data_IF_089796915858
#
_entry.id   IF_089796915858
#
_cell.length_a   1.000
_cell.length_b   1.000
_cell.length_c   1.000
_cell.angle_alpha   90.00
_cell.angle_beta   90.00
_cell.angle_gamma   90.00
#
_symmetry.space_group_name_H-M   'P 1'
#
loop_
_entity.id
_entity.type
_entity.pdbx_description
1 polymer ?
#
# COMPACT_ATOMS: atom_id res chain seq x y z
N UNK A 1 -85.27 14.43 9.95
CA UNK A 1 -86.54 13.89 9.33
C UNK A 1 -85.97 13.85 7.73
N UNK A 2 -86.29 12.79 7.13
CA UNK A 2 -86.10 12.05 6.37
C UNK A 2 -85.73 12.96 4.67
N UNK A 3 -85.33 13.04 3.34
CA UNK A 3 -85.59 11.67 2.55
C UNK A 3 -84.40 11.34 1.41
N UNK A 4 -84.31 10.13 1.42
CA UNK A 4 -84.00 9.15 0.43
C UNK A 4 -83.19 9.55 -0.69
N UNK A 5 -81.98 8.51 -0.93
CA UNK A 5 -81.37 7.75 -1.99
C UNK A 5 -81.95 7.46 -3.55
N UNK A 6 -81.29 8.22 -4.26
CA UNK A 6 -80.98 7.53 -5.81
C UNK A 6 -79.47 7.11 -6.39
N UNK A 7 -79.56 5.94 -6.53
CA UNK A 7 -78.46 5.08 -7.38
C UNK A 7 -78.20 5.37 -8.46
N UNK A 8 -76.92 5.79 -9.19
CA UNK A 8 -76.85 5.60 -10.27
C UNK A 8 -75.18 5.51 -10.33
N UNK A 9 -74.78 3.96 -10.89
CA UNK A 9 -73.76 3.16 -11.07
C UNK A 9 -73.02 4.09 -12.79
N UNK A 10 -71.59 3.77 -12.46
CA UNK A 10 -70.67 4.79 -13.33
C UNK A 10 -69.64 3.32 -13.39
N UNK A 11 -69.59 3.06 -14.77
CA UNK A 11 -68.67 2.03 -15.47
C UNK A 11 -67.08 2.80 -15.43
N UNK A 12 -66.21 1.90 -14.91
CA UNK A 12 -64.66 2.04 -14.99
C UNK A 12 -64.12 1.09 -16.01
N UNK A 13 -63.54 2.05 -17.18
CA UNK A 13 -63.11 1.22 -17.91
C UNK A 13 -61.58 1.00 -17.35
N UNK A 14 -60.78 -0.27 -17.28
CA UNK A 14 -59.76 -0.65 -16.56
C UNK A 14 -58.85 -0.21 -17.87
N UNK A 15 -58.16 0.52 -18.23
CA UNK A 15 -56.81 0.36 -19.14
C UNK A 15 -55.63 -0.66 -18.08
N UNK A 16 -55.29 -1.79 -18.31
CA UNK A 16 -54.16 -1.96 -17.94
C UNK A 16 -52.96 -2.23 -18.96
N UNK A 17 -52.13 -0.87 -18.73
CA UNK A 17 -50.79 -0.62 -19.58
C UNK A 17 -49.74 -1.67 -18.48
N UNK A 18 -49.18 -2.53 -19.21
CA UNK A 18 -48.10 -3.83 -18.56
C UNK A 18 -47.25 -3.18 -18.88
N UNK A 19 -46.50 -3.19 -17.75
CA UNK A 19 -45.20 -2.02 -17.84
C UNK A 19 -43.99 -3.42 -17.45
N UNK A 20 -43.41 -4.34 -18.94
CA UNK A 20 -42.26 -5.09 -18.48
C UNK A 20 -41.10 -4.31 -18.31
N UNK A 21 -41.10 -4.67 -16.71
CA UNK A 21 -39.49 -4.36 -16.66
C UNK A 21 -38.79 -5.24 -17.20
N UNK A 22 -37.66 -4.92 -18.05
CA UNK A 22 -36.84 -6.16 -18.98
C UNK A 22 -35.48 -5.76 -17.69
N UNK A 23 -35.65 -6.67 -17.00
CA UNK A 23 -34.11 -6.91 -15.90
C UNK A 23 -33.40 -7.17 -16.91
N UNK A 24 -32.36 -6.48 -17.39
CA UNK A 24 -31.32 -7.55 -18.50
C UNK A 24 -30.37 -7.58 -17.30
N UNK A 25 -29.97 -9.33 -16.76
CA UNK A 25 -29.17 -9.56 -16.39
C UNK A 25 -27.50 -9.35 -16.99
N UNK A 26 -26.60 -8.75 -16.48
CA UNK A 26 -25.51 -8.38 -16.87
C UNK A 26 -24.84 -9.72 -17.59
N UNK A 27 -24.69 -10.48 -18.47
CA UNK A 27 -24.14 -11.34 -19.07
C UNK A 27 -22.81 -11.74 -17.90
N UNK A 28 -22.12 -12.83 -17.15
CA UNK A 28 -21.29 -12.75 -16.33
C UNK A 28 -20.24 -13.17 -17.36
N UNK A 29 -19.28 -12.24 -16.97
CA UNK A 29 -17.95 -12.59 -17.77
C UNK A 29 -17.32 -13.98 -17.64
N UNK A 30 -17.53 -14.70 -18.54
CA UNK A 30 -16.98 -16.41 -18.50
C UNK A 30 -14.85 -16.02 -18.33
N UNK A 31 -14.58 -16.25 -17.11
CA UNK A 31 -13.37 -16.22 -16.59
C UNK A 31 -12.50 -17.05 -17.24
N UNK A 32 -13.01 -18.26 -17.63
CA UNK A 32 -11.80 -19.49 -18.23
C UNK A 32 -11.50 -18.71 -19.44
N UNK A 33 -12.03 -18.19 -20.17
CA UNK A 33 -11.82 -17.42 -21.41
C UNK A 33 -10.24 -16.78 -21.49
N UNK A 34 -10.34 -15.69 -20.27
CA UNK A 34 -9.76 -14.61 -19.74
C UNK A 34 -7.90 -14.95 -19.71
N UNK A 35 -6.95 -14.32 -20.52
CA UNK A 35 -5.53 -14.93 -20.22
C UNK A 35 -5.20 -14.50 -19.10
N UNK A 36 -4.21 -16.18 -18.61
CA UNK A 36 -3.36 -15.89 -17.25
C UNK A 36 -2.16 -15.58 -17.72
N UNK A 37 -1.39 -14.70 -16.68
CA UNK A 37 -0.40 -14.03 -16.61
C UNK A 37 -0.32 -13.95 -15.49
N UNK A 38 1.20 -14.83 -15.54
CA UNK A 38 2.06 -14.79 -14.00
C UNK A 38 3.06 -13.95 -13.99
N UNK A 39 2.88 -12.98 -13.08
CA UNK A 39 3.29 -11.77 -12.32
C UNK A 39 4.61 -12.16 -11.74
N UNK A 40 6.08 -12.30 -12.26
CA UNK A 40 6.97 -12.51 -11.18
C UNK A 40 7.32 -11.49 -10.46
N UNK A 41 6.70 -11.29 -9.37
CA UNK A 41 7.18 -10.66 -7.81
C UNK A 41 8.64 -10.23 -7.82
N UNK A 42 9.00 -9.14 -7.20
CA UNK A 42 9.75 -8.29 -6.86
C UNK A 42 10.18 -8.10 -5.83
N UNK A 43 11.40 -8.05 -5.18
CA UNK A 43 11.80 -7.36 -3.88
C UNK A 43 11.71 -6.30 -3.56
N UNK A 44 10.90 -5.37 -3.33
CA UNK A 44 10.74 -3.77 -3.08
C UNK A 44 12.09 -3.27 -2.52
N UNK A 45 12.66 -2.09 -2.62
CA UNK A 45 11.45 -0.93 -3.28
C UNK A 45 11.39 -1.15 -4.51
N UNK A 46 11.43 -2.13 -5.32
CA UNK A 46 11.42 -2.23 -6.78
C UNK A 46 9.68 -2.87 -7.09
N UNK A 47 9.05 -2.37 -8.02
CA UNK A 47 7.69 -3.25 -8.57
C UNK A 47 8.02 -4.02 -10.03
N UNK A 48 7.01 -4.88 -9.99
CA UNK A 48 7.06 -6.03 -10.96
C UNK A 48 6.86 -5.26 -12.04
N UNK A 49 7.49 -5.70 -13.72
CA UNK A 49 7.35 -5.38 -14.80
C UNK A 49 5.60 -5.04 -14.92
N UNK A 50 5.57 -3.88 -15.90
CA UNK A 50 3.78 -3.48 -15.89
C UNK A 50 4.19 -2.56 -17.23
N UNK A 51 2.70 -2.69 -17.90
CA UNK A 51 2.35 -1.65 -18.63
C UNK A 51 1.54 -0.35 -17.90
N UNK A 52 1.49 1.06 -18.31
CA UNK A 52 1.13 1.54 -17.22
C UNK A 52 -0.78 1.73 -17.88
N UNK A 53 -0.69 1.49 -19.76
CA UNK A 53 -1.86 1.08 -20.14
C UNK A 53 -2.43 -0.15 -20.31
N UNK A 54 -3.02 -0.93 -20.47
CA UNK A 54 -4.69 -2.24 -20.26
C UNK A 54 -4.05 -3.02 -21.54
N UNK A 55 -3.63 -3.81 -21.87
CA UNK A 55 -4.29 -4.80 -22.92
C UNK A 55 -4.87 -5.52 -23.08
N UNK A 56 -6.21 -5.21 -22.39
CA UNK A 56 -7.08 -5.80 -22.21
C UNK A 56 -7.29 -6.86 -20.91
N UNK A 57 -8.70 -6.98 -20.56
CA UNK A 57 -8.90 -8.10 -18.90
C UNK A 57 -8.03 -9.66 -19.14
N UNK A 58 -7.24 -9.61 -17.94
CA UNK A 58 -6.49 -10.86 -17.64
C UNK A 58 -6.77 -11.43 -16.31
N UNK A 59 -6.38 -12.89 -15.91
CA UNK A 59 -5.95 -12.93 -14.72
C UNK A 59 -4.61 -12.63 -14.29
N UNK A 60 -4.29 -11.92 -13.54
CA UNK A 60 -2.76 -11.98 -12.87
C UNK A 60 -2.60 -13.04 -11.85
N UNK A 61 -1.76 -14.05 -11.92
CA UNK A 61 -1.74 -15.33 -11.01
C UNK A 61 0.05 -14.59 -10.46
N UNK A 62 -0.07 -14.21 -9.16
CA UNK A 62 0.75 -14.50 -7.88
C UNK A 62 1.00 -15.29 -6.97
N UNK A 63 2.26 -15.55 -6.71
CA UNK A 63 2.47 -16.70 -5.42
C UNK A 63 3.22 -15.97 -4.55
N UNK A 64 2.55 -16.21 -3.41
CA UNK A 64 3.18 -15.41 -1.75
C UNK A 64 3.69 -16.72 -0.80
N UNK A 65 4.92 -16.57 -0.24
CA UNK A 65 5.40 -17.90 0.47
C UNK A 65 5.44 -16.71 1.91
N UNK A 66 4.44 -16.90 3.07
CA UNK A 66 4.90 -16.50 4.26
C UNK A 66 6.15 -17.56 4.71
N UNK A 67 7.12 -16.35 5.45
CA UNK A 67 8.44 -16.51 6.06
C UNK A 67 8.12 -15.95 7.55
N UNK A 68 7.89 -16.57 8.29
CA UNK A 68 8.77 -16.33 10.17
C UNK A 68 10.03 -16.34 9.87
N UNK A 69 10.90 -14.97 10.22
CA UNK A 69 12.40 -14.88 10.56
C UNK A 69 13.06 -13.83 11.56
N UNK A 70 13.83 -14.08 12.04
CA UNK A 70 14.41 -13.23 13.01
C UNK A 70 15.09 -11.83 11.92
N UNK A 71 15.13 -10.73 12.34
CA UNK A 71 15.50 -9.41 11.28
C UNK A 71 15.99 -8.47 12.45
N UNK A 72 17.21 -8.28 11.95
CA UNK A 72 18.14 -7.46 12.69
C UNK A 72 17.60 -5.58 12.30
N UNK A 73 17.00 -4.92 13.04
CA UNK A 73 16.17 -3.54 12.31
C UNK A 73 16.54 -2.09 12.58
N UNK A 74 17.96 -2.47 13.34
CA UNK A 74 18.52 -0.97 13.37
C UNK A 74 20.05 -1.26 13.86
N UNK A 75 20.69 -0.20 14.19
CA UNK A 75 22.64 -0.57 13.92
C UNK A 75 22.84 -1.14 15.42
N UNK A 76 22.15 -0.81 16.17
CA UNK A 76 22.14 -1.14 17.60
C UNK A 76 22.01 -2.52 17.89
N UNK A 77 21.56 -3.71 17.14
CA UNK A 77 21.44 -5.26 16.30
C UNK A 77 19.94 -5.77 17.56
N UNK A 78 19.18 -4.63 17.60
CA UNK A 78 17.65 -4.58 17.72
C UNK A 78 17.09 -5.98 16.97
N UNK A 79 16.36 -6.93 17.44
CA UNK A 79 15.72 -8.25 16.97
C UNK A 79 14.39 -7.85 17.21
N UNK A 80 13.93 -9.04 16.06
CA UNK A 80 12.20 -9.13 15.45
C UNK A 80 12.18 -10.19 15.58
N UNK A 81 10.89 -10.92 15.54
CA UNK A 81 10.75 -11.95 14.91
C UNK A 81 9.33 -11.24 13.30
N UNK A 82 10.14 -11.05 12.36
CA UNK A 82 9.37 -10.92 11.02
C UNK A 82 8.75 -11.78 10.56
N UNK A 83 7.14 -11.80 10.79
CA UNK A 83 6.41 -11.83 9.41
C UNK A 83 6.39 -11.57 8.19
N UNK A 84 6.61 -12.64 7.04
CA UNK A 84 6.66 -11.68 5.90
C UNK A 84 5.87 -12.20 4.94
N UNK A 85 5.60 -11.20 4.11
CA UNK A 85 5.38 -12.28 2.37
C UNK A 85 5.71 -11.94 1.71
N UNK A 86 6.32 -13.21 1.16
CA UNK A 86 8.00 -13.30 0.17
C UNK A 86 9.25 -13.02 0.92
N UNK A 87 9.21 -13.10 2.28
CA UNK A 87 10.61 -12.71 2.86
C UNK A 87 11.05 -11.36 3.00
N UNK A 88 10.33 -10.30 2.78
CA UNK A 88 10.08 -9.09 2.67
C UNK A 88 9.32 -8.34 3.46
N UNK A 89 9.91 -7.25 3.62
CA UNK A 89 9.09 -6.12 4.38
C UNK A 89 9.39 -4.38 3.99
N UNK A 90 8.03 -3.73 3.48
CA UNK A 90 6.89 -4.29 3.10
C UNK A 90 6.59 -6.19 2.00
N UNK A 91 5.81 -6.43 2.35
CA UNK A 91 5.45 -7.89 0.88
C UNK A 91 5.73 -7.45 -0.50
N UNK A 92 6.11 -8.11 -1.14
CA UNK A 92 6.08 -7.11 -2.90
C UNK A 92 5.08 -6.68 -3.14
N UNK A 93 5.32 -5.69 -4.35
CA UNK A 93 4.19 -4.81 -4.80
C UNK A 93 3.45 -6.12 -5.84
N UNK A 94 1.76 -6.11 -6.02
CA UNK A 94 1.48 -6.80 -6.93
C UNK A 94 0.95 -5.32 -8.45
N UNK A 95 1.39 -5.24 -9.27
CA UNK A 95 0.36 -4.71 -9.86
C UNK A 95 -0.77 -5.12 -11.64
N UNK A 96 -2.13 -4.88 -11.02
CA UNK A 96 -2.90 -5.12 -12.15
C UNK A 96 -3.75 -3.68 -12.69
N UNK A 97 -4.72 -4.17 -13.84
CA UNK A 97 -5.37 -3.21 -14.06
C UNK A 97 -6.97 -3.17 -13.14
N UNK A 98 -7.53 -1.88 -13.85
CA UNK A 98 -9.25 -1.98 -13.52
C UNK A 98 -9.57 -3.24 -14.00
N UNK A 99 -10.38 -4.22 -13.12
CA UNK A 99 -11.24 -5.03 -13.58
C UNK A 99 -10.26 -6.35 -14.42
N UNK A 100 -9.37 -6.47 -14.02
CA UNK A 100 -8.03 -7.49 -13.33
C UNK A 100 -8.73 -8.77 -12.63
N UNK A 101 -8.28 -10.06 -12.69
CA UNK A 101 -8.50 -10.85 -11.34
C UNK A 101 -7.36 -11.19 -10.86
N UNK A 102 -7.21 -10.39 -9.88
CA UNK A 102 -6.12 -11.63 -8.90
C UNK A 102 -6.02 -13.16 -8.59
N UNK A 103 -5.27 -13.79 -9.00
CA UNK A 103 -5.10 -15.34 -8.45
C UNK A 103 -4.07 -15.56 -7.91
N UNK A 104 -3.95 -15.51 -6.52
CA UNK A 104 -3.35 -15.60 -5.20
C UNK A 104 -2.96 -17.03 -5.40
N UNK A 105 -1.55 -17.81 -5.22
CA UNK A 105 -1.81 -18.77 -4.71
C UNK A 105 -0.36 -18.19 -2.76
N UNK A 106 -1.44 -18.63 -2.24
CA UNK A 106 -0.62 -18.17 -0.68
C UNK A 106 -0.29 -19.46 0.07
N UNK A 107 1.28 -19.37 0.27
CA UNK A 107 1.82 -20.60 0.82
C UNK A 107 2.00 -20.44 2.30
N UNK A 108 1.68 -21.11 3.52
CA UNK A 108 2.56 -20.74 4.82
C UNK A 108 3.36 -21.99 4.84
N UNK A 109 4.72 -21.62 4.61
CA UNK A 109 5.85 -22.31 5.38
C UNK A 109 5.69 -23.66 6.06
N UNK A 110 6.44 -24.40 5.85
CA UNK A 110 6.49 -25.50 7.18
C UNK A 110 7.43 -25.31 8.33
N UNK A 111 7.96 -24.47 8.04
CA UNK A 111 9.13 -23.87 9.13
C UNK A 111 8.04 -22.95 9.68
N UNK A 112 6.63 -22.21 9.80
CA UNK A 112 6.39 -21.37 10.50
C UNK A 112 5.75 -21.82 11.51
N UNK A 113 5.50 -21.20 12.65
CA UNK A 113 4.87 -21.70 13.62
C UNK A 113 3.56 -21.14 14.27
N UNK A 114 2.87 -20.13 13.15
CA UNK A 114 1.88 -19.43 13.02
C UNK A 114 0.88 -19.70 11.87
N UNK A 115 -0.62 -19.47 11.92
CA UNK A 115 -1.55 -19.45 11.01
C UNK A 115 -1.24 -18.27 10.36
N UNK A 116 -1.90 -17.73 9.08
CA UNK A 116 -1.31 -16.55 8.20
C UNK A 116 -2.43 -16.79 7.38
N UNK A 117 -3.06 -15.66 7.11
CA UNK A 117 -4.22 -15.30 5.78
C UNK A 117 -3.99 -13.80 5.55
N UNK A 118 -4.88 -13.86 4.34
CA UNK A 118 -4.76 -12.49 3.92
C UNK A 118 -5.69 -11.13 3.36
N UNK A 119 -5.96 -10.21 3.96
CA UNK A 119 -7.05 -9.34 3.23
C UNK A 119 -6.18 -8.17 2.21
N UNK A 120 -7.14 -8.13 1.07
CA UNK A 120 -6.77 -7.49 0.61
C UNK A 120 -7.96 -5.94 0.54
N UNK A 121 -7.25 -4.76 0.69
CA UNK A 121 -8.37 -4.08 0.56
C UNK A 121 -8.87 -3.61 -0.55
N UNK A 122 -8.30 -3.77 -2.15
CA UNK A 122 -9.01 -3.60 -3.26
C UNK A 122 -9.99 -4.90 -3.15
N UNK A 123 -9.98 -5.81 -2.80
CA UNK A 123 -11.02 -7.13 -2.54
C UNK A 123 -12.50 -6.43 -2.24
N UNK A 124 -13.30 -7.58 -2.53
CA UNK A 124 -15.06 -6.94 -1.95
C UNK A 124 -15.35 -8.51 -1.44
N UNK A 125 -15.50 -8.72 -0.09
CA UNK A 125 -16.14 -9.73 0.38
C UNK A 125 -15.45 -10.05 1.09
N UNK A 126 -15.82 -11.37 2.26
CA UNK A 126 -14.88 -12.59 2.98
C UNK A 126 -13.99 -11.52 4.01
N UNK A 127 -13.90 -10.22 4.47
CA UNK A 127 -13.21 -10.05 4.95
C UNK A 127 -11.45 -9.25 4.02
N UNK A 128 -11.96 -8.82 2.57
CA UNK A 128 -11.01 -8.85 2.00
C UNK A 128 -9.90 -10.20 1.36
N UNK A 129 -10.92 -11.05 1.47
CA UNK A 129 -10.39 -12.71 1.44
C UNK A 129 -10.12 -13.45 2.71
N UNK A 130 -9.66 -12.49 3.84
CA UNK A 130 -9.01 -12.96 4.90
C UNK A 130 -9.89 -14.57 5.41
N UNK A 131 -10.71 -14.62 5.34
CA UNK A 131 -12.26 -15.51 5.48
C UNK A 131 -11.62 -16.31 4.89
N UNK A 132 -11.45 -16.48 3.95
CA UNK A 132 -11.05 -17.63 2.66
C UNK A 132 -9.96 -18.29 2.88
N UNK A 133 -8.77 -17.84 3.53
CA UNK A 133 -7.28 -17.59 2.86
C UNK A 133 -6.59 -18.23 4.39
N UNK A 134 -7.13 -18.52 5.14
CA UNK A 134 -6.95 -18.71 6.54
C UNK A 134 -5.77 -20.46 6.37
N UNK A 135 -4.54 -20.31 6.40
CA UNK A 135 -3.45 -21.32 6.07
C UNK A 135 -2.64 -21.47 7.49
N UNK A 136 -2.59 -23.06 7.85
CA UNK A 136 -1.91 -23.64 8.49
C UNK A 136 -0.59 -23.64 8.12
N UNK A 137 0.76 -23.95 9.25
CA UNK A 137 1.99 -24.08 8.68
C UNK A 137 2.25 -25.29 7.85
N UNK A 138 2.78 -25.43 6.43
CA UNK A 138 2.53 -26.76 5.56
C UNK A 138 1.38 -26.71 4.40
N UNK A 139 -0.15 -25.33 4.54
CA UNK A 139 -0.56 -25.31 3.87
C UNK A 139 -0.66 -24.13 2.81
N UNK A 140 -1.22 -24.65 1.70
CA UNK A 140 -1.80 -23.43 0.53
C UNK A 140 -2.74 -23.29 0.72
N UNK A 141 -3.71 -21.94 -0.20
CA UNK A 141 -4.57 -22.07 -0.50
C UNK A 141 -4.15 -20.77 -1.88
N UNK A 142 -5.79 -21.10 -2.98
CA UNK A 142 -5.91 -20.49 -3.27
C UNK A 142 -7.23 -19.27 -3.76
N UNK A 143 -7.16 -18.12 -3.77
CA UNK A 143 -7.56 -16.86 -3.66
C UNK A 143 -8.10 -16.19 -5.05
N UNK A 144 -9.32 -15.97 -5.82
CA UNK A 144 -9.23 -15.04 -6.66
C UNK A 144 -10.24 -13.83 -6.46
N UNK A 145 -10.15 -12.69 -6.77
CA UNK A 145 -11.08 -11.48 -6.59
C UNK A 145 -10.88 -10.66 -7.79
N UNK A 146 -11.73 -9.97 -7.95
CA UNK A 146 -11.75 -8.72 -9.27
C UNK A 146 -11.57 -7.51 -9.00
N UNK A 147 -10.39 -7.13 -9.26
CA UNK A 147 -9.66 -5.18 -8.83
C UNK A 147 -11.18 -4.39 -9.20
N UNK A 148 -11.63 -4.28 -8.93
CA UNK A 148 -13.06 -3.30 -9.77
C UNK A 148 -12.50 -1.83 -9.30
N UNK A 149 -12.03 -1.64 -8.22
CA UNK A 149 -11.74 -0.40 -8.10
C UNK A 149 -9.85 0.52 -8.50
N UNK A 150 -9.59 1.64 -9.02
CA UNK A 150 -8.03 1.51 -9.60
C UNK A 150 -7.81 2.54 -8.22
N UNK A 151 -6.48 2.13 -7.83
CA UNK A 151 -5.97 2.84 -7.03
C UNK A 151 -4.77 1.92 -6.68
N UNK A 152 -3.97 2.57 -5.62
CA UNK A 152 -2.87 2.08 -4.38
C UNK A 152 -3.27 1.61 -3.27
N UNK A 153 -3.65 0.05 -2.90
CA UNK A 153 -4.67 -0.44 -1.72
C UNK A 153 -3.71 -1.47 -0.86
N UNK A 154 -3.54 -1.29 0.49
CA UNK A 154 -2.74 -2.09 1.24
C UNK A 154 -2.90 -3.71 1.53
N UNK A 155 -2.34 -4.60 1.32
CA UNK A 155 -2.80 -6.00 2.08
C UNK A 155 -2.34 -6.11 3.18
N UNK A 156 -2.58 -6.75 4.18
CA UNK A 156 -2.37 -7.71 5.29
C UNK A 156 -2.79 -8.50 5.89
N UNK A 157 -2.06 -9.27 6.88
CA UNK A 157 -2.57 -10.49 7.50
C UNK A 157 -3.79 -10.44 8.75
N UNK A 158 -4.50 -10.92 8.47
CA UNK A 158 -5.63 -11.00 9.64
C UNK A 158 -6.31 -11.64 9.91
N UNK A 159 -5.43 -12.78 11.06
CA UNK A 159 -6.03 -13.95 11.85
C UNK A 159 -7.08 -14.27 12.53
N UNK A 160 -7.37 -13.01 12.92
CA UNK A 160 -8.17 -12.92 14.12
C UNK A 160 -8.18 -12.10 15.06
N UNK A 161 -8.99 -11.29 15.56
CA UNK A 161 -8.71 -11.20 17.40
C UNK A 161 -7.44 -10.44 17.43
N UNK A 162 -6.90 -10.46 18.65
CA UNK A 162 -5.48 -9.63 18.94
C UNK A 162 -3.96 -9.94 17.84
N UNK A 163 -4.54 -11.01 17.11
CA UNK A 163 -3.51 -11.34 16.33
C UNK A 163 -3.54 -10.19 14.70
N UNK A 164 -4.40 -10.29 14.52
CA UNK A 164 -4.75 -9.17 13.86
C UNK A 164 -3.54 -7.88 13.83
N UNK A 165 -3.61 -7.10 15.06
CA UNK A 165 -2.36 -6.07 14.86
C UNK A 165 -1.28 -6.69 15.00
N UNK A 166 -1.03 -7.83 15.69
CA UNK A 166 0.48 -8.06 16.10
C UNK A 166 0.88 -8.63 14.45
N UNK A 167 0.39 -9.11 13.79
CA UNK A 167 0.59 -9.94 12.83
C UNK A 167 1.32 -8.57 11.39
N UNK A 168 0.52 -7.23 11.76
CA UNK A 168 0.60 -6.35 10.86
C UNK A 168 2.07 -5.58 11.15
N UNK A 169 1.88 -5.26 12.94
CA UNK A 169 3.14 -4.57 13.31
C UNK A 169 4.03 -5.33 13.21
N UNK A 170 4.20 -7.14 12.91
CA UNK A 170 5.46 -7.96 12.61
C UNK A 170 5.72 -7.70 11.56
N UNK A 171 5.11 -7.38 10.61
CA UNK A 171 5.82 -6.47 8.58
C UNK A 171 5.03 -7.37 7.77
N UNK A 172 3.27 -8.00 8.19
CA UNK A 172 3.15 -9.04 7.70
C UNK A 172 1.74 -8.19 6.68
N UNK A 173 2.40 -7.30 5.78
CA UNK A 173 1.67 -6.28 4.89
C UNK A 173 2.66 -6.07 3.80
N UNK A 174 1.81 -5.54 2.81
CA UNK A 174 2.06 -4.88 1.93
C UNK A 174 1.08 -4.21 0.97
N UNK A 175 1.22 -3.63 -0.43
CA UNK A 175 0.70 -3.13 -1.13
C UNK A 175 0.48 -4.21 -2.63
N UNK A 176 -0.91 -3.67 -2.89
CA UNK A 176 -1.09 -3.28 -4.41
C UNK A 176 -2.11 -2.46 -5.12
N UNK A 177 -1.32 -2.04 -6.52
CA UNK A 177 -1.58 -1.38 -7.35
C UNK A 177 -2.55 -1.88 -8.51
N UNK A 178 -3.58 -1.05 -8.71
CA UNK A 178 -4.64 -1.57 -9.85
C UNK A 178 -4.62 -0.37 -10.35
N UNK A 179 -4.20 -0.03 -11.63
CA UNK A 179 -4.10 1.31 -12.51
C UNK A 179 -5.55 0.98 -12.95
N UNK A 180 -5.61 2.29 -13.69
CA UNK A 180 -7.05 2.82 -14.48
C UNK A 180 -6.76 1.58 -15.86
N UNK A 181 -7.35 1.32 -16.70
CA UNK A 181 -7.14 0.36 -18.04
C UNK A 181 -6.73 1.71 -19.09
N UNK A 182 -6.89 3.25 -19.23
CA UNK A 182 -5.91 4.14 -19.49
C UNK A 182 -4.78 4.49 -19.21
N UNK A 183 -4.42 4.03 -18.04
CA UNK A 183 -3.42 4.79 -17.15
C UNK A 183 -3.23 6.05 -16.65
N UNK A 184 -2.99 6.74 -15.62
CA UNK A 184 -3.24 7.41 -14.72
C UNK A 184 -3.36 9.00 -15.51
N UNK A 185 -4.30 9.71 -15.01
CA UNK A 185 -4.16 11.25 -15.22
C UNK A 185 -4.99 12.23 -14.25
N UNK A 186 -4.65 13.23 -14.71
CA UNK A 186 -4.66 14.73 -13.89
C UNK A 186 -5.48 14.76 -13.07
N UNK A 187 -6.80 14.32 -13.66
CA UNK A 187 -8.43 14.46 -13.75
C UNK A 187 -8.93 15.71 -14.42
N UNK A 188 -8.09 16.08 -15.54
CA UNK A 188 -8.95 17.15 -16.12
C UNK A 188 -8.55 16.37 -17.70
N UNK A 189 -8.08 15.38 -18.01
CA UNK A 189 -8.29 14.14 -19.26
C UNK A 189 -6.47 14.66 -19.99
N UNK A 190 -5.59 14.95 -19.18
CA UNK A 190 -4.23 14.93 -19.26
C UNK A 190 -3.84 13.42 -18.70
N UNK A 191 -2.99 12.73 -19.88
CA UNK A 191 -2.28 11.42 -18.96
C UNK A 191 -1.10 12.14 -18.27
N UNK A 192 -1.32 10.95 -17.36
CA UNK A 192 0.39 10.48 -16.82
C UNK A 192 1.12 9.68 -16.64
N UNK A 193 2.56 9.73 -17.48
CA UNK A 193 3.19 8.49 -16.80
C UNK A 193 4.57 8.74 -16.69
N UNK A 194 4.81 7.94 -15.46
CA UNK A 194 6.23 7.38 -15.05
C UNK A 194 7.33 6.85 -15.43
N UNK A 195 8.44 7.33 -16.02
CA UNK A 195 9.28 6.29 -16.35
C UNK A 195 10.16 5.35 -15.33
N UNK A 196 9.61 5.40 -13.77
CA UNK A 196 10.26 4.55 -13.00
C UNK A 196 9.28 4.43 -11.67
N UNK A 197 9.25 3.58 -10.86
CA UNK A 197 8.24 3.40 -9.77
C UNK A 197 9.21 3.06 -8.57
N UNK A 198 8.63 3.43 -7.67
CA UNK A 198 9.22 2.70 -6.19
C UNK A 198 8.26 2.37 -5.38
N UNK A 199 8.32 1.62 -4.68
CA UNK A 199 7.52 1.19 -3.40
C UNK A 199 7.60 0.84 -1.82
N UNK A 200 7.41 2.49 -1.26
CA UNK A 200 8.34 2.54 -0.14
C UNK A 200 6.59 1.91 1.25
N UNK A 201 7.19 0.94 2.25
CA UNK A 201 6.60 0.34 3.31
C UNK A 201 6.92 0.80 4.45
N UNK A 202 5.94 1.59 4.91
CA UNK A 202 6.48 2.54 6.55
C UNK A 202 5.89 1.44 7.35
N UNK A 203 7.13 0.71 8.42
CA UNK A 203 6.26 -0.60 9.90
C UNK A 203 6.73 0.54 10.76
N UNK A 204 5.87 0.89 11.81
CA UNK A 204 5.79 1.07 13.23
C UNK A 204 5.98 -0.40 13.53
N UNK A 205 7.01 -0.70 14.33
CA UNK A 205 7.38 -1.89 15.68
C UNK A 205 6.92 -1.28 17.05
N UNK A 206 6.73 -2.08 17.78
CA UNK A 206 6.37 -2.03 19.82
C UNK A 206 7.62 -2.92 20.30
N UNK A 207 8.74 -2.59 20.13
CA UNK A 207 9.77 -3.82 20.89
C UNK A 207 9.91 -3.36 22.53
N UNK A 208 9.37 -4.71 22.72
CA UNK A 208 9.83 -4.44 24.50
C UNK A 208 11.29 -4.32 25.10
N UNK A 209 11.52 -2.97 26.19
CA UNK A 209 12.57 -2.80 26.53
C UNK A 209 12.22 -4.16 28.08
N UNK A 210 13.61 -3.99 28.51
CA UNK A 210 13.96 -4.86 29.49
C UNK A 210 14.13 -3.66 31.01
N UNK A 211 14.48 -3.68 32.03
CA UNK A 211 14.15 -2.59 33.65
C UNK A 211 15.48 -1.49 33.51
N UNK A 212 16.72 -1.79 32.30
CA UNK A 212 17.79 -1.72 31.89
C UNK A 212 17.96 -0.65 30.41
N UNK A 213 16.56 -1.19 29.94
CA UNK A 213 16.20 0.20 28.59
C UNK A 213 16.56 -0.98 27.59
N UNK A 214 17.34 -2.18 27.76
CA UNK A 214 17.75 -2.55 26.43
C UNK A 214 16.73 -3.49 25.87
N UNK A 215 16.45 -3.46 24.22
CA UNK A 215 15.11 -3.89 24.09
C UNK A 215 15.73 -5.82 23.92
N UNK A 216 14.55 -6.50 24.05
CA UNK A 216 14.11 -7.87 24.52
C UNK A 216 14.87 -8.50 23.33
N UNK A 217 15.10 -9.99 23.19
CA UNK A 217 15.12 -10.64 22.28
C UNK A 217 14.29 -12.42 22.50
N UNK A 218 13.78 -12.56 22.00
CA UNK A 218 12.92 -14.32 21.96
C UNK A 218 13.34 -15.05 21.42
N UNK A 219 13.17 -16.46 21.71
CA UNK A 219 13.48 -17.47 21.03
C UNK A 219 12.44 -17.96 19.92
N UNK A 220 11.10 -17.52 20.35
CA UNK A 220 10.39 -17.58 19.20
C UNK A 220 9.41 -16.46 19.22
N UNK A 221 8.50 -16.62 18.06
CA UNK A 221 6.78 -15.39 18.25
C UNK A 221 6.30 -15.29 19.44
N UNK A 222 6.00 -16.49 19.93
CA UNK A 222 4.67 -16.80 20.56
C UNK A 222 5.51 -16.18 22.19
N UNK A 223 6.89 -16.20 22.00
CA UNK A 223 7.56 -15.79 23.62
C UNK A 223 7.77 -14.35 23.91
N UNK A 224 7.28 -13.70 23.19
CA UNK A 224 7.40 -12.09 22.71
C UNK A 224 5.94 -11.61 23.11
N UNK A 225 4.84 -12.44 22.69
CA UNK A 225 3.43 -11.68 22.52
C UNK A 225 2.95 -10.91 23.62
N UNK A 226 3.31 -11.33 24.86
CA UNK A 226 2.48 -10.98 26.18
C UNK A 226 3.10 -9.84 26.38
N UNK A 227 4.23 -9.31 25.57
CA UNK A 227 4.82 -8.23 26.06
C UNK A 227 5.15 -7.02 25.14
N UNK A 228 5.15 -7.68 23.83
CA UNK A 228 4.89 -6.85 23.01
C UNK A 228 3.25 -5.92 22.57
N UNK A 229 2.28 -7.11 23.05
CA UNK A 229 0.88 -6.50 23.24
C UNK A 229 0.66 -5.25 24.37
N UNK A 230 1.44 -5.32 25.17
CA UNK A 230 1.27 -4.18 26.08
C UNK A 230 2.02 -3.04 25.62
N UNK A 231 3.31 -3.15 24.63
CA UNK A 231 4.07 -1.87 24.04
C UNK A 231 2.76 -1.98 23.32
N UNK A 232 2.11 -2.53 22.94
CA UNK A 232 1.13 -1.96 21.20
C UNK A 232 0.42 -0.93 22.17
N UNK A 233 -0.43 -1.29 23.25
CA UNK A 233 -1.04 -0.71 23.72
C UNK A 233 -1.11 0.76 24.52
N UNK A 234 0.60 0.97 24.18
CA UNK A 234 1.13 2.55 24.45
C UNK A 234 0.77 3.61 23.09
N UNK A 235 0.48 2.84 22.16
CA UNK A 235 0.44 3.56 20.82
C UNK A 235 1.69 4.45 20.15
N UNK A 236 3.03 4.21 20.98
CA UNK A 236 4.21 4.74 20.67
C UNK A 236 5.56 3.65 20.23
N UNK A 237 5.57 3.66 18.88
CA UNK A 237 6.00 2.53 18.05
C UNK A 237 7.57 3.06 19.08
N UNK A 238 8.80 2.33 18.56
CA UNK A 238 9.80 2.44 19.27
C UNK A 238 10.53 2.00 18.17
N UNK A 239 10.44 2.17 17.20
CA UNK A 239 11.28 2.21 15.72
C UNK A 239 9.75 2.16 14.87
N UNK A 240 10.14 3.39 13.61
CA UNK A 240 9.77 3.41 12.63
C UNK A 240 10.38 3.52 11.52
N UNK A 241 10.06 2.65 10.29
CA UNK A 241 11.31 2.32 9.48
C UNK A 241 10.86 2.06 8.02
N UNK A 242 11.82 2.27 7.01
CA UNK A 242 11.05 1.98 5.64
C UNK A 242 11.71 0.80 5.04
N UNK A 243 11.08 -0.13 4.81
CA UNK A 243 11.30 -1.29 4.07
C UNK A 243 12.24 -2.09 4.86
N UNK A 244 11.65 -2.39 6.07
CA UNK A 244 11.64 -3.22 7.14
C UNK A 244 13.15 -2.98 8.10
N UNK A 245 13.83 -1.87 8.14
CA UNK A 245 15.11 -1.66 9.00
C UNK A 245 15.38 -0.19 8.56
N UNK A 246 16.37 0.60 9.83
CA UNK A 246 16.42 1.85 9.35
C UNK A 246 17.76 2.09 8.81
N UNK A 247 17.76 2.72 7.69
CA UNK A 247 18.38 2.68 6.63
C UNK A 247 18.73 1.76 5.62
N UNK A 248 17.53 0.98 5.21
CA UNK A 248 17.31 0.34 4.38
C UNK A 248 16.82 0.84 3.39
N UNK A 249 16.54 2.40 2.64
CA UNK A 249 16.60 3.00 1.63
C UNK A 249 17.75 3.56 1.53
N UNK A 250 19.18 3.82 2.44
CA UNK A 250 19.97 4.76 2.23
C UNK A 250 21.37 4.18 1.45
N UNK A 251 22.67 5.02 1.71
CA UNK A 251 23.46 4.59 1.40
C UNK A 251 23.63 4.16 -0.09
N UNK A 252 24.41 2.66 -0.33
CA UNK A 252 24.15 2.08 -1.83
C UNK A 252 22.92 1.73 -2.02
N UNK A 253 22.04 1.70 -1.25
CA UNK A 253 20.32 1.01 -1.30
C UNK A 253 19.55 2.59 -1.44
N UNK A 254 20.11 3.06 -1.41
CA UNK A 254 19.34 4.20 -1.86
C UNK A 254 19.00 4.31 -2.99
N UNK A 255 17.86 4.89 -3.27
CA UNK A 255 16.75 5.22 -4.64
C UNK A 255 17.58 5.87 -5.71
N UNK A 256 17.42 5.33 -6.67
CA UNK A 256 17.49 6.27 -7.94
C UNK A 256 17.15 7.13 -9.03
N UNK A 257 17.38 8.11 -9.73
CA UNK A 257 16.80 8.76 -10.79
C UNK A 257 17.86 9.63 -11.41
N UNK A 258 17.14 10.45 -12.35
CA UNK A 258 17.66 11.34 -13.12
C UNK A 258 16.68 12.50 -12.92
N UNK A 259 17.97 14.04 -13.29
CA UNK A 259 16.90 14.89 -13.67
C UNK A 259 16.51 14.92 -15.05
N UNK A 260 14.62 15.38 -14.97
CA UNK A 260 14.10 15.08 -16.54
C UNK A 260 13.15 13.97 -15.88
N UNK A 261 13.69 12.95 -15.20
CA UNK A 261 12.67 11.58 -14.60
C UNK A 261 11.31 11.43 -13.98
N UNK A 262 10.47 11.32 -14.56
CA UNK A 262 9.03 11.27 -13.39
C UNK A 262 9.03 9.86 -12.93
N UNK A 263 9.03 9.88 -11.54
CA UNK A 263 9.19 8.60 -10.62
C UNK A 263 7.71 8.81 -9.84
N UNK A 264 7.08 7.24 -9.97
CA UNK A 264 6.09 7.65 -8.94
C UNK A 264 6.42 6.83 -7.30
N UNK A 265 6.16 7.37 -6.85
CA UNK A 265 6.56 6.97 -5.20
C UNK A 265 5.09 6.31 -4.70
N UNK A 266 5.14 5.08 -4.37
CA UNK A 266 4.40 4.24 -3.96
C UNK A 266 4.46 3.69 -2.38
N UNK A 267 3.27 4.41 -1.38
CA UNK A 267 4.17 4.71 -0.19
C UNK A 267 2.61 3.59 0.84
N UNK A 268 3.04 3.16 1.28
CA UNK A 268 1.82 2.38 2.31
C UNK A 268 2.34 2.38 3.60
N UNK A 269 1.17 3.05 4.38
CA UNK A 269 1.16 2.52 5.65
C UNK A 269 -0.27 1.44 6.32
N UNK A 270 0.01 0.29 7.00
CA UNK A 270 -1.23 -0.30 7.37
C UNK A 270 -1.84 -0.53 8.54
N UNK A 271 -1.13 0.53 9.61
CA UNK A 271 -1.68 0.11 10.95
C UNK A 271 -1.49 2.36 11.58
N UNK A 272 -0.50 2.23 11.35
CA UNK A 272 -0.22 4.13 11.67
C UNK A 272 0.05 4.96 10.90
N UNK A 273 -0.63 6.76 11.31
CA UNK A 273 -0.41 7.33 10.03
C UNK A 273 0.91 7.86 9.76
N UNK A 274 1.37 8.66 8.49
CA UNK A 274 2.25 8.56 8.39
C UNK A 274 2.36 9.80 7.14
N UNK A 275 3.34 11.09 7.00
CA UNK A 275 3.23 12.40 6.44
C UNK A 275 4.58 11.59 5.29
N UNK A 276 4.36 11.73 4.42
CA UNK A 276 5.70 11.32 3.22
C UNK A 276 5.85 12.48 3.09
N UNK A 277 7.05 12.82 2.76
CA UNK A 277 7.90 14.51 1.95
C UNK A 277 9.29 14.17 1.48
N UNK A 278 9.47 14.81 0.35
CA UNK A 278 10.47 14.68 -0.64
C UNK A 278 11.19 16.15 0.02
N UNK A 279 12.37 15.91 0.74
CA UNK A 279 13.04 17.36 1.03
C UNK A 279 13.88 17.39 0.12
N UNK A 280 13.66 18.90 -0.59
CA UNK A 280 13.93 19.80 -1.58
C UNK A 280 13.34 19.29 -2.65
N UNK A 281 12.50 18.63 -3.13
CA UNK A 281 11.34 18.35 -3.86
C UNK A 281 9.71 18.50 -3.40
N UNK A 282 9.11 17.62 -4.51
CA UNK A 282 7.62 18.19 -3.97
C UNK A 282 6.76 16.92 -4.41
N UNK A 283 5.67 16.24 -4.40
CA UNK A 283 4.78 16.00 -5.14
C UNK A 283 3.77 16.33 -5.93
N UNK A 284 4.22 16.71 -7.30
CA UNK A 284 3.78 17.14 -8.54
C UNK A 284 2.18 17.00 -8.81
N UNK A 285 1.82 15.44 -8.62
CA UNK A 285 0.75 14.97 -8.45
C UNK A 285 0.75 13.74 -7.81
N UNK A 286 -0.42 13.92 -6.23
CA UNK A 286 -0.19 13.10 -5.31
C UNK A 286 -1.63 12.72 -5.37
N UNK A 287 -2.29 11.47 -4.80
CA UNK A 287 -3.13 10.76 -3.99
C UNK A 287 -3.31 10.38 -3.14
N UNK A 288 -3.18 10.98 -2.34
CA UNK A 288 -2.46 10.80 -0.52
C UNK A 288 -3.90 9.59 -0.29
N UNK A 289 -5.53 9.51 -0.73
CA UNK A 289 -5.80 8.20 -0.43
C UNK A 289 -5.44 7.46 -0.89
N UNK A 290 -5.26 7.49 -2.14
CA UNK A 290 -4.04 6.31 -3.03
C UNK A 290 -5.60 5.86 -4.20
N UNK A 291 -6.83 6.40 -4.21
CA UNK A 291 -7.59 6.07 -5.47
C UNK A 291 -7.45 7.41 -6.28
N UNK A 292 -6.97 6.19 -7.56
CA UNK A 292 -6.83 7.16 -8.88
C UNK A 292 -8.01 7.76 -9.78
N UNK A 293 -9.36 6.78 -9.28
CA UNK A 293 -10.69 7.68 -9.64
C UNK A 293 -10.67 9.27 -9.21
N UNK A 294 -9.87 9.53 -8.27
CA UNK A 294 -10.44 11.28 -8.00
C UNK A 294 -8.48 11.46 -8.85
N UNK A 295 -9.13 13.28 -8.86
CA UNK A 295 -7.70 13.91 -9.29
C UNK A 295 -7.03 14.15 -7.99
N UNK A 296 -5.56 13.70 -8.45
CA UNK A 296 -4.62 14.24 -7.82
C UNK A 296 -4.43 15.67 -7.30
N UNK A 297 -4.44 15.73 -5.92
CA UNK A 297 -3.21 17.14 -5.03
C UNK A 297 -2.17 17.86 -6.04
N UNK A 298 -2.28 19.00 -6.11
CA UNK A 298 -0.46 19.55 -7.34
C UNK A 298 -0.29 20.16 -6.09
N UNK A 299 1.49 19.73 -6.61
CA UNK A 299 2.44 20.97 -5.72
C UNK A 299 2.42 20.65 -4.31
N UNK A 300 2.25 19.72 -3.77
CA UNK A 300 2.32 19.03 -2.48
C UNK A 300 3.90 19.59 -1.72
N UNK A 301 4.20 19.73 -0.57
CA UNK A 301 5.37 19.75 -0.14
C UNK A 301 5.57 18.52 1.07
N UNK A 302 4.21 18.00 1.56
CA UNK A 302 4.17 16.79 2.25
C UNK A 302 2.54 16.16 2.01
N UNK A 303 2.51 15.08 1.98
CA UNK A 303 1.05 14.47 1.90
C UNK A 303 0.51 13.58 3.12
N UNK A 304 -0.52 13.42 3.29
CA UNK A 304 -1.14 12.27 4.68
C UNK A 304 -1.42 11.09 4.03
N UNK A 305 -0.76 9.88 4.23
CA UNK A 305 -1.36 8.48 4.30
C UNK A 305 -1.81 8.26 6.00
N UNK A 306 -2.73 7.70 5.79
CA UNK A 306 -3.69 7.45 7.04
C UNK A 306 -3.17 5.95 7.42
N UNK A 307 -2.95 5.50 8.33
CA UNK A 307 -2.87 4.03 8.72
C UNK A 307 -4.35 3.13 8.20
N UNK A 308 -3.39 1.81 7.71
CA UNK A 308 -4.26 1.18 7.22
C UNK A 308 -4.83 1.58 5.42
N UNK A 309 -3.78 2.21 4.59
CA UNK A 309 -4.09 2.87 3.54
C UNK A 309 -2.46 3.09 2.96
N UNK A 310 -2.65 2.95 1.17
CA UNK A 310 -1.58 3.43 0.94
C UNK A 310 -1.46 4.53 -0.30
N UNK A 311 -0.90 5.29 -0.59
CA UNK A 311 -0.81 6.59 -1.05
C UNK A 311 0.10 6.84 -2.30
N UNK A 312 0.19 7.40 -3.37
CA UNK A 312 0.80 7.50 -4.69
C UNK A 312 1.34 9.26 -4.64
N UNK A 313 2.64 9.32 -5.23
CA UNK A 313 3.16 10.76 -5.59
C UNK A 313 3.70 10.29 -6.97
N UNK A 314 3.31 11.32 -7.52
CA UNK A 314 4.52 11.39 -9.28
C UNK A 314 5.19 12.59 -8.72
N UNK A 315 7.13 12.39 -9.29
CA UNK A 315 7.87 13.75 -9.49
C UNK A 315 8.63 13.87 -10.08
N UNK A 316 8.77 14.30 -10.95
CA UNK A 316 9.69 14.89 -12.02
C UNK A 316 11.18 15.78 -11.44
N UNK A 317 11.68 14.99 -11.60
CA UNK A 317 13.16 15.53 -10.48
C UNK A 317 13.62 16.69 -11.55
N UNK A 318 13.87 18.01 -11.09
CA UNK A 318 14.48 19.12 -11.20
C UNK A 318 16.27 19.29 -10.80
N UNK A 319 16.53 18.81 -9.91
CA UNK A 319 17.98 19.00 -9.51
C UNK A 319 18.32 17.85 -9.29
N UNK A 320 20.06 18.25 -9.57
CA UNK A 320 20.78 16.34 -9.16
C UNK A 320 20.75 16.74 -7.70
N UNK A 321 21.61 15.63 -7.08
CA UNK A 321 22.10 15.47 -5.68
C UNK A 321 21.75 14.43 -4.54
N UNK A 322 21.79 14.20 -3.22
CA UNK A 322 21.26 13.60 -2.50
C UNK A 322 19.33 14.14 -1.93
N UNK A 323 18.16 13.32 -2.16
CA UNK A 323 17.53 14.22 -1.72
C UNK A 323 16.80 12.88 -0.26
N UNK A 324 16.59 13.44 0.87
CA UNK A 324 15.61 12.89 1.44
C UNK A 324 14.14 12.69 1.70
N UNK A 325 13.66 10.98 1.51
CA UNK A 325 12.68 11.06 1.63
C UNK A 325 11.87 10.89 2.64
N UNK A 326 11.29 11.02 3.59
CA UNK A 326 10.82 10.75 5.03
C UNK A 326 8.95 11.07 5.49
N UNK A 327 8.79 10.54 6.63
CA UNK A 327 7.97 10.63 7.47
C UNK A 327 8.24 11.96 7.97
N UNK A 328 7.49 13.38 7.37
CA UNK A 328 8.09 14.40 8.28
C UNK A 328 7.36 14.77 9.95
N UNK A 329 7.22 13.64 10.29
CA UNK A 329 7.41 13.91 11.86
C UNK A 329 8.68 13.75 11.94
N UNK A 330 9.76 15.29 11.97
CA UNK A 330 10.86 14.79 12.00
C UNK A 330 11.70 13.80 13.06
N UNK A 331 11.22 13.64 14.52
CA UNK A 331 11.31 12.88 15.22
C UNK A 331 11.40 11.38 15.00
N UNK A 332 10.20 11.27 14.00
CA UNK A 332 9.83 9.57 13.53
C UNK A 332 10.77 9.23 12.22
N UNK A 333 11.44 10.52 11.51
CA UNK A 333 12.38 10.20 10.45
C UNK A 333 13.61 9.99 11.18
N UNK A 334 14.49 10.69 11.75
CA UNK A 334 15.47 11.02 12.39
C UNK A 334 15.82 10.17 13.71
N UNK A 335 15.08 9.94 14.30
CA UNK A 335 14.92 9.33 15.77
C UNK A 335 14.58 7.90 15.68
N UNK A 336 13.73 7.67 14.88
CA UNK A 336 12.97 6.24 14.72
C UNK A 336 13.40 5.20 13.72
N UNK A 337 13.63 6.16 12.58
CA UNK A 337 14.48 5.51 11.17
C UNK A 337 13.90 5.27 9.86
N UNK A 338 12.36 6.43 9.90
CA UNK A 338 11.44 6.49 8.56
C UNK A 338 12.26 7.69 7.65
N UNK A 339 13.48 7.04 7.15
CA UNK A 339 13.89 8.11 5.84
C UNK A 339 14.83 7.14 5.32
N UNK A 340 14.43 7.70 3.64
CA UNK A 340 14.98 7.13 2.77
C UNK A 340 15.59 8.39 2.14
N UNK A 341 16.80 7.67 0.70
CA UNK A 341 17.44 8.45 0.25
C UNK A 341 16.81 8.75 -1.36
N UNK A 342 17.07 9.33 -1.93
CA UNK A 342 16.95 9.21 -3.45
C UNK A 342 18.65 9.68 -3.93
N UNK A 343 19.23 9.49 -5.10
CA UNK A 343 20.60 9.89 -5.33
C UNK A 343 19.93 10.23 -7.33
N UNK A 344 19.91 11.28 -7.03
CA UNK A 344 19.77 11.69 -8.41
C UNK A 344 20.95 12.25 -9.12
N UNK A 345 21.24 11.83 -10.44
CA UNK A 345 22.02 12.14 -11.40
C UNK A 345 21.54 13.59 -12.34
N UNK A 346 22.14 14.36 -12.98
CA UNK A 346 22.11 15.01 -13.73
C UNK A 346 22.90 17.17 -13.60
N UNK A 347 22.70 17.89 -14.17
CA UNK A 347 23.06 19.38 -14.25
C UNK A 347 22.39 20.37 -13.23
N UNK A 348 22.98 20.78 -12.16
CA UNK A 348 22.74 21.78 -11.74
C UNK A 348 21.84 22.73 -12.37
N UNK A 349 20.45 23.30 -11.88
CA UNK A 349 20.19 24.28 -12.62
C UNK A 349 20.21 25.73 -11.62
N UNK A 350 21.02 26.66 -11.92
CA UNK A 350 20.72 28.05 -11.03
C UNK A 350 19.72 28.90 -11.11
N UNK A 351 18.71 28.67 -12.14
CA UNK A 351 17.84 29.85 -12.50
C UNK A 351 16.79 29.12 -10.99
N UNK A 352 16.36 27.57 -11.14
CA UNK A 352 15.92 26.79 -9.64
C UNK A 352 16.42 27.72 -8.23
N UNK A 353 17.83 27.50 -8.47
CA UNK A 353 18.42 27.24 -6.73
C UNK A 353 20.07 28.08 -6.96
N UNK A 354 20.22 28.89 -6.67
CA UNK A 354 21.39 29.61 -6.45
C UNK A 354 22.04 30.32 -5.21
N UNK A 355 23.38 29.47 -4.64
CA UNK A 355 23.85 30.27 -3.64
C UNK A 355 24.57 31.66 -3.84
N UNK A 356 24.03 32.58 -4.37
CA UNK A 356 24.77 33.53 -4.48
C UNK A 356 25.55 34.24 -3.45
N UNK A 357 26.37 33.55 -2.27
CA UNK A 357 27.16 33.79 -1.29
C UNK A 357 27.39 32.40 -0.28
N UNK A 358 28.72 31.83 -0.34
CA UNK A 358 29.00 30.83 0.54
C UNK A 358 28.74 31.31 2.21
N UNK A 359 28.73 30.62 3.14
CA UNK A 359 28.97 31.00 4.56
C UNK A 359 29.78 31.80 4.89
N UNK A 360 29.97 32.80 5.09
CA UNK A 360 31.00 33.97 5.87
C UNK A 360 30.80 34.32 6.92
N UNK A 361 31.78 35.12 7.78
CA UNK A 361 31.60 35.32 9.03
C UNK A 361 30.90 36.96 8.21
N UNK A 362 30.30 37.39 9.57
CA UNK A 362 29.08 38.86 9.55
C UNK A 362 30.32 40.00 9.25
N UNK A 363 30.05 40.59 7.96
CA UNK A 363 31.22 41.77 7.70
C UNK A 363 30.12 42.95 8.71
N UNK A 364 31.31 43.31 9.53
CA UNK A 364 30.51 44.33 10.55
C UNK A 364 30.73 45.89 9.57
#
# INVERSE_FOLDING_TARGET
MNIKNISTSLLIVGCLIGLSISTQAKAQTDISKLPRVTQKLVNPPMLPEHDQVSKGQKVVQVRMVVEEKKMVIDDQGTEIWAFTYNGSMPGPMIVAHQDDYIELTLVNATSSSMPHNIDFHAATGALGGGALTDVAPGEEVVLRFKATKPGVFVYHCAPGGIMIPWHVVHGMNGAIMVLPKEGLSDGKGKKLTYDRSYYVGEQDFYIPQDENGQYKKYSSPAAGMADELEVMKGLIPTHIVFNGKVGALTGENAMKANVGETVLIVHSQANYDTRPHLIGGHGDYVWERGSFNNPPQLDLETWFIAGGSAGAALYTFKQPGTYAYVNHNLIEAVLKGATAHFKVQGEWDNDLMEQLVKPRPIQK
#
